data_IF_057866730349
#
_entry.id   IF_057866730349
#
_cell.length_a   1.000
_cell.length_b   1.000
_cell.length_c   1.000
_cell.angle_alpha   90.00
_cell.angle_beta   90.00
_cell.angle_gamma   90.00
#
_symmetry.space_group_name_H-M   'P 1'
#
loop_
_entity.id
_entity.type
_entity.pdbx_description
1 polymer ?
#
# COMPACT_ATOMS: atom_id res chain seq x y z
N UNK A 1 12.74 -24.78 12.74
CA UNK A 1 11.37 -24.93 13.84
C UNK A 1 10.34 -25.86 12.82
N UNK A 2 10.08 -27.28 13.00
CA UNK A 2 8.83 -27.50 12.64
C UNK A 2 7.59 -27.18 13.22
N UNK A 3 6.63 -26.84 12.67
CA UNK A 3 5.12 -26.25 12.59
C UNK A 3 4.27 -26.20 12.18
N UNK A 4 3.29 -26.47 12.93
CA UNK A 4 1.73 -26.98 11.93
C UNK A 4 0.80 -25.92 11.97
N UNK A 5 0.84 -24.77 11.02
CA UNK A 5 -0.10 -23.56 10.65
C UNK A 5 -0.68 -23.63 9.89
N UNK A 6 -2.14 -23.20 10.06
CA UNK A 6 -2.99 -22.92 9.00
C UNK A 6 -2.74 -22.01 7.95
N UNK A 7 -3.26 -23.00 5.95
CA UNK A 7 -2.42 -22.30 5.05
C UNK A 7 -3.24 -21.20 4.46
N UNK A 8 -4.00 -20.91 5.24
CA UNK A 8 -4.48 -19.43 5.27
C UNK A 8 -4.19 -17.88 5.78
N UNK A 9 -3.26 -18.38 6.49
CA UNK A 9 -2.18 -17.64 7.48
C UNK A 9 -0.84 -17.33 6.81
N UNK A 10 -0.41 -18.07 5.69
CA UNK A 10 0.75 -18.23 4.91
C UNK A 10 0.16 -17.13 2.95
N UNK A 11 1.10 -16.21 3.05
CA UNK A 11 1.26 -15.51 1.87
C UNK A 11 2.59 -15.69 1.08
N UNK A 12 2.80 -15.64 -0.03
CA UNK A 12 3.64 -15.99 -1.02
C UNK A 12 4.61 -14.97 -1.15
N UNK A 13 5.68 -15.05 -1.33
CA UNK A 13 6.77 -13.47 -1.73
C UNK A 13 7.28 -13.66 -2.70
N UNK A 14 6.51 -13.12 -3.79
CA UNK A 14 6.51 -12.72 -5.16
C UNK A 14 7.25 -11.44 -5.40
N UNK A 15 7.66 -11.63 -6.92
CA UNK A 15 8.18 -9.76 -7.61
C UNK A 15 7.44 -9.76 -8.69
N UNK A 16 7.50 -8.31 -8.90
CA UNK A 16 6.71 -7.91 -9.47
C UNK A 16 7.91 -6.89 -10.63
N UNK A 17 7.63 -6.46 -11.75
CA UNK A 17 8.61 -6.12 -12.57
C UNK A 17 9.49 -5.26 -12.64
N UNK A 18 9.66 -4.73 -11.81
CA UNK A 18 10.73 -4.01 -11.21
C UNK A 18 11.48 -4.52 -10.39
N UNK A 19 11.57 -5.85 -10.06
CA UNK A 19 12.10 -6.45 -9.11
C UNK A 19 12.06 -6.70 -7.67
N UNK A 20 10.66 -5.57 -7.56
CA UNK A 20 10.44 -5.56 -6.24
C UNK A 20 9.35 -6.90 -5.60
N UNK A 21 10.30 -7.19 -4.32
CA UNK A 21 9.01 -8.32 -3.60
C UNK A 21 7.76 -8.09 -2.93
N UNK A 22 6.71 -8.70 -3.49
CA UNK A 22 5.37 -8.31 -2.82
C UNK A 22 4.66 -9.84 -1.95
N UNK A 23 4.41 -9.44 -0.62
CA UNK A 23 3.36 -10.88 -0.30
C UNK A 23 1.86 -10.73 -1.21
N UNK A 24 1.82 -11.64 -1.59
CA UNK A 24 0.74 -12.34 -2.02
C UNK A 24 -0.15 -13.28 -1.16
N UNK A 25 -1.68 -13.27 -1.43
CA UNK A 25 -2.31 -14.13 -0.90
C UNK A 25 -2.25 -15.55 -1.91
N UNK A 26 -2.31 -17.00 -1.31
CA UNK A 26 -1.95 -18.14 -2.00
C UNK A 26 -2.89 -17.89 -4.03
N UNK A 27 -4.08 -17.74 -3.15
CA UNK A 27 -4.92 -17.80 -3.90
C UNK A 27 -5.27 -16.12 -5.29
N UNK A 28 -4.63 -15.60 -4.65
CA UNK A 28 -4.21 -14.46 -5.78
C UNK A 28 -2.96 -14.85 -6.68
N UNK A 29 -2.30 -15.60 -6.35
CA UNK A 29 -0.91 -16.02 -6.70
C UNK A 29 -1.30 -16.32 -8.19
N UNK A 30 -0.21 -16.52 -9.31
CA UNK A 30 0.13 -16.69 -10.70
C UNK A 30 0.02 -18.26 -10.19
N UNK A 31 0.39 -18.61 -9.49
CA UNK A 31 0.53 -20.33 -9.36
C UNK A 31 -0.52 -20.87 -9.05
N UNK A 32 -1.32 -20.25 -8.15
CA UNK A 32 -2.49 -20.98 -7.81
C UNK A 32 -3.78 -20.90 -8.89
N UNK A 33 -3.84 -19.73 -9.65
CA UNK A 33 -4.67 -19.28 -10.82
C UNK A 33 -4.26 -20.13 -12.12
N UNK A 34 -3.23 -20.35 -12.06
CA UNK A 34 -2.87 -21.68 -13.04
C UNK A 34 -3.75 -23.01 -12.55
N UNK A 35 -3.80 -23.19 -11.78
CA UNK A 35 -4.17 -24.59 -11.37
C UNK A 35 -5.36 -24.45 -11.40
N UNK A 36 -6.12 -23.18 -11.57
CA UNK A 36 -7.76 -22.42 -11.36
C UNK A 36 -8.32 -22.88 -13.10
N UNK A 37 -7.25 -23.09 -13.96
CA UNK A 37 -7.23 -22.78 -15.57
C UNK A 37 -6.69 -21.74 -16.35
N UNK A 38 -6.24 -20.69 -15.28
CA UNK A 38 -5.89 -19.39 -15.85
C UNK A 38 -4.57 -19.37 -15.86
N UNK A 39 -3.86 -19.33 -17.51
CA UNK A 39 -2.78 -20.04 -17.80
C UNK A 39 -1.75 -18.64 -17.97
N UNK A 40 -2.45 -17.77 -18.18
CA UNK A 40 -1.59 -16.35 -18.85
C UNK A 40 -0.78 -15.72 -17.59
N UNK A 41 -1.43 -15.35 -16.35
CA UNK A 41 -0.68 -14.93 -15.31
C UNK A 41 0.39 -15.68 -14.91
N UNK A 42 0.70 -17.07 -15.26
CA UNK A 42 1.40 -17.83 -14.95
C UNK A 42 3.17 -17.75 -15.78
N UNK A 43 2.10 -17.92 -17.31
CA UNK A 43 3.52 -17.89 -17.97
C UNK A 43 3.75 -16.31 -18.32
N UNK A 44 3.48 -15.55 -17.62
CA UNK A 44 3.85 -13.91 -17.38
C UNK A 44 4.81 -14.06 -16.55
N UNK A 45 4.79 -14.42 -15.23
CA UNK A 45 5.49 -14.69 -14.37
C UNK A 45 6.74 -15.19 -14.03
N UNK A 46 6.47 -16.76 -14.88
CA UNK A 46 7.90 -17.52 -15.31
C UNK A 46 8.99 -16.45 -16.34
N UNK A 47 8.42 -16.01 -17.18
CA UNK A 47 9.11 -14.75 -17.96
C UNK A 47 9.62 -13.98 -17.52
N UNK A 48 8.77 -13.22 -16.45
CA UNK A 48 9.72 -12.09 -15.66
C UNK A 48 10.66 -12.96 -14.83
N UNK A 49 10.27 -14.03 -14.48
CA UNK A 49 11.41 -14.27 -13.15
C UNK A 49 13.02 -14.81 -14.30
N UNK A 50 12.84 -14.97 -15.11
CA UNK A 50 14.01 -15.33 -16.21
C UNK A 50 14.79 -14.00 -16.22
N UNK A 51 14.04 -12.93 -16.99
CA UNK A 51 14.41 -11.36 -17.21
C UNK A 51 14.73 -11.13 -15.86
N UNK A 52 14.56 -10.82 -14.59
CA UNK A 52 15.09 -11.06 -13.02
C UNK A 52 16.24 -11.61 -12.91
N UNK A 53 16.82 -12.52 -13.70
CA UNK A 53 17.53 -13.89 -13.38
C UNK A 53 17.74 -14.48 -12.02
N UNK A 54 15.89 -14.55 -11.87
CA UNK A 54 15.73 -15.90 -10.82
C UNK A 54 15.03 -17.03 -10.96
N UNK A 55 15.15 -17.44 -12.24
CA UNK A 55 14.59 -18.12 -12.85
C UNK A 55 16.06 -20.19 -12.37
N UNK A 56 16.65 -19.59 -12.20
CA UNK A 56 18.13 -20.22 -11.59
C UNK A 56 17.79 -21.40 -10.97
N UNK A 57 17.00 -21.13 -9.52
CA UNK A 57 16.63 -22.08 -8.92
C UNK A 57 15.24 -22.58 -9.27
N UNK A 58 14.75 -23.28 -10.10
CA UNK A 58 13.81 -24.43 -10.15
C UNK A 58 12.62 -23.49 -10.46
N UNK A 59 12.47 -22.49 -11.22
CA UNK A 59 10.63 -22.07 -11.88
C UNK A 59 10.59 -23.02 -12.96
N UNK A 60 9.60 -24.20 -12.48
CA UNK A 60 9.14 -24.69 -13.23
C UNK A 60 8.39 -24.07 -14.65
N UNK A 61 8.06 -24.90 -16.06
CA UNK A 61 7.30 -24.08 -16.54
C UNK A 61 5.82 -24.98 -16.54
N UNK A 62 5.29 -24.02 -17.62
CA UNK A 62 3.69 -23.96 -17.25
C UNK A 62 3.22 -25.47 -17.27
N UNK A 63 3.85 -26.78 -18.28
CA UNK A 63 3.41 -27.60 -18.80
C UNK A 63 4.40 -28.41 -17.37
N UNK A 64 5.45 -28.34 -16.75
CA UNK A 64 6.08 -29.07 -15.78
C UNK A 64 5.18 -28.91 -14.47
N UNK A 65 4.58 -27.94 -13.79
CA UNK A 65 4.50 -27.68 -13.02
C UNK A 65 3.08 -28.23 -13.32
N UNK A 66 1.67 -28.01 -13.97
CA UNK A 66 1.07 -29.03 -14.02
C UNK A 66 1.14 -30.38 -13.82
N UNK A 67 1.88 -30.81 -14.79
CA UNK A 67 2.83 -32.78 -14.27
C UNK A 67 2.69 -32.67 -13.01
N UNK A 68 3.52 -31.94 -12.40
CA UNK A 68 3.60 -31.60 -10.59
C UNK A 68 2.69 -31.75 -9.82
N UNK A 69 1.71 -30.88 -10.11
CA UNK A 69 0.67 -30.69 -9.78
C UNK A 69 -0.55 -32.28 -9.54
N UNK A 70 -0.39 -32.80 -11.38
CA UNK A 70 -1.11 -34.09 -11.01
C UNK A 70 -0.58 -34.87 -10.15
N UNK A 71 0.93 -35.19 -10.27
CA UNK A 71 1.48 -35.77 -8.95
C UNK A 71 1.98 -35.50 -7.46
N UNK A 72 1.34 -34.98 -7.37
CA UNK A 72 2.03 -33.87 -6.21
C UNK A 72 0.89 -34.61 -5.06
N UNK A 73 1.72 -35.54 -4.11
CA UNK A 73 0.39 -36.08 -3.26
C UNK A 73 1.21 -35.42 -2.06
N UNK A 74 0.65 -34.94 -0.95
CA UNK A 74 0.17 -34.12 0.61
C UNK A 74 1.11 -35.22 1.18
N UNK A 75 0.52 -35.99 1.11
CA UNK A 75 0.46 -37.54 2.50
C UNK A 75 1.85 -38.23 1.96
N UNK A 76 2.75 -37.93 0.31
CA UNK A 76 3.38 -39.22 -0.02
C UNK A 76 5.21 -38.54 0.60
N UNK A 77 5.80 -39.06 0.32
CA UNK A 77 7.13 -39.13 0.71
C UNK A 77 7.88 -37.85 0.04
N UNK A 78 8.03 -37.37 -0.96
CA UNK A 78 8.26 -35.65 -1.07
C UNK A 78 8.27 -34.52 -0.08
N UNK A 79 7.22 -34.80 0.48
CA UNK A 79 6.38 -33.84 1.36
C UNK A 79 6.99 -34.10 2.96
N UNK A 80 7.32 -35.19 3.29
CA UNK A 80 7.78 -35.70 4.65
C UNK A 80 9.47 -35.36 4.37
N UNK A 81 9.55 -35.15 2.78
CA UNK A 81 11.52 -34.64 3.01
C UNK A 81 11.81 -33.63 2.68
N UNK A 82 10.94 -32.78 2.02
CA UNK A 82 11.04 -31.39 1.57
C UNK A 82 9.48 -30.40 2.35
N UNK A 83 10.06 -29.59 3.45
CA UNK A 83 9.60 -29.15 4.15
C UNK A 83 9.40 -27.69 3.48
N UNK A 84 7.94 -26.86 3.54
CA UNK A 84 7.96 -25.86 3.32
C UNK A 84 8.88 -25.02 4.18
N UNK A 85 9.33 -23.37 3.77
CA UNK A 85 10.14 -22.46 4.63
C UNK A 85 9.44 -21.44 4.86
N UNK A 86 8.71 -21.18 5.89
CA UNK A 86 7.88 -19.96 6.21
C UNK A 86 8.40 -19.17 7.32
N UNK A 87 8.73 -18.29 7.16
CA UNK A 87 9.08 -16.83 8.15
C UNK A 87 7.87 -16.36 9.05
N UNK A 88 7.66 -16.66 10.48
CA UNK A 88 6.40 -15.82 10.87
C UNK A 88 6.74 -14.15 10.75
N UNK A 89 6.21 -13.27 10.45
CA UNK A 89 6.42 -11.72 10.23
C UNK A 89 5.48 -11.53 11.17
N UNK A 90 4.72 -12.07 12.56
CA UNK A 90 4.06 -11.21 13.25
C UNK A 90 2.28 -12.15 13.53
N UNK A 91 1.33 -11.49 12.61
CA UNK A 91 0.41 -12.40 12.41
C UNK A 91 -0.32 -13.34 11.55
N UNK A 92 1.10 -13.55 10.86
CA UNK A 92 0.83 -14.24 9.25
C UNK A 92 2.77 -14.80 9.17
N UNK A 93 2.71 -16.05 8.27
CA UNK A 93 3.76 -16.55 7.61
C UNK A 93 3.80 -15.56 6.23
N UNK A 94 5.27 -15.98 6.09
CA UNK A 94 5.58 -15.43 4.70
C UNK A 94 6.34 -16.38 3.92
N UNK A 95 6.15 -17.04 2.75
CA UNK A 95 6.73 -18.22 2.49
C UNK A 95 8.20 -17.81 1.79
N UNK A 96 9.64 -18.74 2.40
CA UNK A 96 10.48 -18.31 2.08
C UNK A 96 10.72 -19.64 0.49
N UNK A 97 10.69 -20.77 0.64
CA UNK A 97 10.47 -21.38 -0.32
C UNK A 97 9.40 -22.64 -0.36
N UNK A 98 8.99 -23.06 -1.10
CA UNK A 98 7.77 -24.10 -1.30
C UNK A 98 6.48 -23.29 -2.46
N UNK A 99 6.56 -22.16 -3.17
CA UNK A 99 5.21 -21.65 -3.43
C UNK A 99 4.53 -22.39 -4.37
N UNK A 100 5.44 -23.44 -5.24
CA UNK A 100 4.43 -24.50 -5.94
C UNK A 100 3.42 -25.32 -5.08
N UNK A 101 4.30 -25.66 -4.17
CA UNK A 101 3.63 -26.56 -3.07
C UNK A 101 2.74 -26.37 -2.44
N UNK A 102 2.44 -24.85 -1.59
CA UNK A 102 1.19 -24.13 -1.61
C UNK A 102 0.40 -23.99 -1.91
N UNK A 103 0.30 -23.30 -3.37
CA UNK A 103 -0.68 -23.66 -4.05
C UNK A 103 -1.14 -24.82 -4.53
N UNK A 104 -0.58 -25.77 -4.58
CA UNK A 104 -1.03 -27.39 -4.93
C UNK A 104 -1.91 -27.62 -3.28
N UNK A 105 -1.38 -27.35 -2.20
CA UNK A 105 -1.95 -27.88 -0.88
C UNK A 105 -3.02 -27.17 -1.23
N UNK A 106 -3.32 -25.60 -1.50
CA UNK A 106 -5.06 -24.94 -1.06
C UNK A 106 -5.66 -25.68 -2.56
N UNK A 107 -5.47 -26.10 -3.52
CA UNK A 107 -6.10 -26.26 -4.36
C UNK A 107 -6.56 -27.65 -4.14
N UNK A 108 -5.87 -28.43 -3.33
CA UNK A 108 -6.40 -29.64 -2.58
C UNK A 108 -7.29 -29.06 -1.76
N UNK A 109 -7.57 -28.11 -0.68
CA UNK A 109 -8.39 -27.63 0.31
C UNK A 109 -7.95 -28.45 1.56
N UNK A 110 -6.15 -28.14 1.46
CA UNK A 110 -5.68 -28.29 2.74
C UNK A 110 -5.36 -27.62 3.69
N UNK A 111 -6.02 -27.53 4.96
CA UNK A 111 -6.20 -26.36 5.92
C UNK A 111 -4.83 -25.99 6.61
N UNK A 112 -4.14 -27.20 6.98
CA UNK A 112 -3.21 -27.03 7.96
C UNK A 112 -2.18 -27.26 7.12
N UNK A 113 -1.16 -27.05 7.43
CA UNK A 113 0.94 -27.43 6.74
C UNK A 113 1.70 -27.43 7.52
N UNK A 114 2.56 -28.45 7.41
CA UNK A 114 3.37 -28.66 8.25
C UNK A 114 4.90 -27.85 7.43
N UNK A 115 5.29 -26.89 7.97
CA UNK A 115 6.36 -26.05 7.51
C UNK A 115 7.71 -25.89 8.75
N UNK A 116 8.42 -25.88 8.13
CA UNK A 116 10.49 -25.40 8.64
C UNK A 116 9.95 -23.85 8.90
N UNK A 117 9.68 -22.84 9.78
CA UNK A 117 10.17 -22.20 10.73
C UNK A 117 11.05 -21.42 10.52
N UNK A 118 11.30 -20.64 9.58
CA UNK A 118 12.85 -20.07 9.31
C UNK A 118 13.03 -18.77 10.40
N UNK A 119 14.45 -18.25 10.68
CA UNK A 119 14.72 -17.33 11.42
C UNK A 119 15.66 -16.09 10.70
N UNK A 120 15.48 -14.98 11.03
CA UNK A 120 16.56 -14.35 10.72
C UNK A 120 16.01 -13.04 10.10
N UNK A 121 16.67 -11.97 9.55
CA UNK A 121 16.02 -10.52 9.21
C UNK A 121 15.81 -10.39 7.61
N UNK A 122 14.75 -10.52 7.07
CA UNK A 122 14.71 -10.04 5.77
C UNK A 122 14.81 -8.70 5.73
N UNK A 123 15.46 -8.15 4.54
CA UNK A 123 15.22 -7.22 3.83
C UNK A 123 14.37 -6.90 3.03
N UNK A 124 13.36 -6.48 4.14
CA UNK A 124 11.93 -6.02 2.91
C UNK A 124 12.55 -4.90 1.86
N UNK A 125 12.85 -5.31 0.46
CA UNK A 125 12.86 -4.29 -0.70
C UNK A 125 11.46 -4.49 -1.41
N UNK A 126 10.48 -4.97 -0.77
CA UNK A 126 9.01 -4.66 -1.29
C UNK A 126 8.11 -4.27 -0.28
N UNK A 127 6.88 -4.25 -0.73
CA UNK A 127 5.20 -3.63 0.08
C UNK A 127 5.52 -4.76 1.31
N UNK A 128 5.29 -3.91 2.04
CA UNK A 128 5.13 -4.54 3.87
C UNK A 128 3.55 -5.38 3.64
N UNK A 129 2.80 -4.88 3.36
CA UNK A 129 1.49 -5.23 3.27
C UNK A 129 1.01 -6.19 4.39
N UNK A 130 1.54 -5.57 6.14
CA UNK A 130 1.12 -6.24 6.84
C UNK A 130 -0.30 -6.07 7.42
N UNK A 131 -0.73 -4.86 7.15
CA UNK A 131 -1.83 -4.41 7.08
C UNK A 131 -2.74 -4.48 6.51
N UNK A 132 -3.85 -5.28 6.91
CA UNK A 132 -5.10 -4.78 5.67
C UNK A 132 -5.79 -3.65 5.73
N UNK A 133 -4.92 -2.40 4.83
CA UNK A 133 -5.54 -0.82 5.23
C UNK A 133 -6.82 -0.52 4.44
N UNK A 134 -7.59 -1.39 3.96
CA UNK A 134 -8.66 -1.35 2.85
C UNK A 134 -10.06 -2.14 4.32
N UNK A 135 -9.36 -2.93 4.68
CA UNK A 135 -10.22 -3.46 5.62
C UNK A 135 -10.46 -2.43 6.65
N UNK A 136 -9.13 -1.98 7.33
CA UNK A 136 -9.33 -0.90 8.10
C UNK A 136 -9.99 0.43 8.25
N UNK A 137 -10.09 0.58 6.80
CA UNK A 137 -11.22 2.12 6.35
C UNK A 137 -12.16 1.60 5.76
N UNK A 138 -12.51 0.27 5.54
CA UNK A 138 -13.69 -0.30 4.71
C UNK A 138 -14.84 0.60 5.63
N UNK A 139 -16.19 0.95 5.08
CA UNK A 139 -16.92 1.62 5.43
C UNK A 139 -16.98 2.75 6.41
N UNK A 140 -16.15 3.27 6.63
CA UNK A 140 -16.17 4.82 7.02
C UNK A 140 -16.64 5.98 6.18
N UNK A 141 -17.60 6.67 6.06
CA UNK A 141 -18.36 7.55 5.97
C UNK A 141 -17.98 8.80 5.74
N UNK A 142 -17.83 8.96 7.31
CA UNK A 142 -16.95 10.30 7.76
C UNK A 142 -15.24 10.97 7.55
N UNK A 143 -14.76 10.58 6.39
CA UNK A 143 -13.42 11.01 6.40
C UNK A 143 -13.48 10.56 4.76
N UNK A 144 -11.97 10.90 4.25
CA UNK A 144 -11.53 10.62 2.93
C UNK A 144 -9.81 10.79 2.65
N UNK A 145 -9.71 9.59 1.98
CA UNK A 145 -8.16 9.65 1.94
C UNK A 145 -7.64 10.73 0.57
N UNK A 146 -6.53 11.22 1.20
CA UNK A 146 -6.04 12.00 0.34
C UNK A 146 -4.65 11.80 -0.38
N UNK A 147 -4.00 12.41 -1.44
CA UNK A 147 -2.75 12.17 -2.09
C UNK A 147 -2.45 10.64 -1.94
N UNK A 148 -3.22 10.00 -2.31
CA UNK A 148 -3.06 8.17 -2.41
C UNK A 148 -2.01 7.88 -3.43
N UNK A 149 -0.94 7.21 -3.12
CA UNK A 149 0.01 6.92 -4.30
C UNK A 149 -0.29 5.79 -5.03
N UNK A 150 0.20 6.13 -6.60
CA UNK A 150 0.04 5.32 -7.48
C UNK A 150 -0.02 3.51 -6.91
N UNK A 151 0.46 3.20 -6.39
CA UNK A 151 0.83 1.47 -5.62
C UNK A 151 -0.68 1.30 -4.90
N UNK A 152 -1.22 2.44 -4.00
CA UNK A 152 -2.58 1.85 -3.17
C UNK A 152 -3.09 1.15 -3.46
N UNK A 153 -3.50 -0.01 -3.23
CA UNK A 153 -3.79 -0.43 -1.39
C UNK A 153 -2.26 -0.70 -0.97
N UNK A 154 -0.82 -1.31 -1.81
CA UNK A 154 0.04 -1.67 -1.42
C UNK A 154 1.20 -0.50 -0.74
N UNK A 155 1.66 -1.17 0.61
CA UNK A 155 2.31 0.08 0.79
C UNK A 155 3.69 -0.28 1.33
N UNK A 156 5.10 0.17 1.60
CA UNK A 156 6.61 -0.36 1.71
C UNK A 156 6.55 0.42 3.76
N UNK A 157 7.06 -0.44 4.12
CA UNK A 157 7.42 -0.07 5.62
C UNK A 157 7.80 1.30 5.55
N UNK A 158 7.30 2.60 6.26
CA UNK A 158 7.35 3.55 6.80
C UNK A 158 6.22 4.28 5.79
N UNK A 159 5.79 4.03 4.92
CA UNK A 159 4.53 4.81 4.56
C UNK A 159 3.92 4.83 5.61
N UNK A 160 2.61 6.32 5.42
CA UNK A 160 1.61 6.92 5.68
C UNK A 160 0.55 6.73 4.74
N UNK A 161 -0.84 6.79 5.43
CA UNK A 161 -2.06 7.06 4.47
C UNK A 161 -2.69 8.33 5.36
N UNK A 162 -2.42 9.67 4.51
CA UNK A 162 -3.34 10.77 4.81
C UNK A 162 -5.24 10.76 4.77
N UNK A 163 -5.23 11.14 6.11
CA UNK A 163 -6.55 10.76 5.90
C UNK A 163 -7.24 12.71 6.40
N UNK A 164 -8.29 12.61 5.50
CA UNK A 164 -9.10 13.59 6.56
C UNK A 164 -10.89 13.78 6.83
N UNK A 165 -10.90 14.08 7.92
CA UNK A 165 -12.29 13.90 8.39
C UNK A 165 -12.44 15.01 9.44
N UNK A 166 -14.14 14.93 9.57
CA UNK A 166 -14.83 15.71 10.13
C UNK A 166 -14.34 15.47 12.05
N UNK A 167 -14.33 14.64 12.65
CA UNK A 167 -13.61 14.41 13.78
C UNK A 167 -12.99 13.50 13.98
N UNK A 168 -11.46 14.15 14.30
CA UNK A 168 -10.29 13.56 14.58
C UNK A 168 -10.29 12.19 15.62
N UNK A 169 -10.53 12.89 16.72
CA UNK A 169 -10.48 12.09 17.57
C UNK A 169 -11.34 10.66 17.62
N UNK A 170 -12.70 11.15 17.06
CA UNK A 170 -13.78 9.77 16.93
C UNK A 170 -13.29 8.47 16.00
N UNK A 171 -12.60 9.15 14.95
CA UNK A 171 -12.00 8.47 13.64
C UNK A 171 -10.78 7.73 14.17
N UNK A 172 -9.65 8.17 14.83
CA UNK A 172 -8.69 7.59 15.83
C UNK A 172 -9.21 6.34 16.36
N UNK A 173 -10.43 6.58 17.35
CA UNK A 173 -10.82 5.76 18.13
C UNK A 173 -11.32 4.00 17.23
N UNK A 174 -11.82 4.68 16.39
CA UNK A 174 -12.22 3.54 15.62
C UNK A 174 -11.16 2.71 14.83
N UNK A 175 -10.04 3.66 14.51
CA UNK A 175 -9.03 2.68 13.64
C UNK A 175 -8.10 1.74 14.86
N UNK A 176 -7.89 2.61 15.75
CA UNK A 176 -7.56 1.81 17.24
C UNK A 176 -8.44 0.82 17.98
N UNK A 177 -9.66 0.38 17.58
CA UNK A 177 -10.31 -0.59 17.48
C UNK A 177 -10.56 -1.90 16.95
N UNK A 178 -10.30 -0.82 15.36
CA UNK A 178 -9.88 -2.13 14.32
C UNK A 178 -8.46 -2.70 14.23
N UNK A 179 -7.56 -1.81 14.43
CA UNK A 179 -6.03 -2.43 14.81
C UNK A 179 -5.94 -3.10 16.52
N UNK A 180 -6.63 -3.21 17.11
CA UNK A 180 -6.42 -3.70 18.44
C UNK A 180 -6.17 -5.53 18.38
N UNK A 181 -6.22 -6.32 17.34
CA UNK A 181 -6.18 -7.70 17.08
C UNK A 181 -4.50 -7.78 17.00
N UNK A 182 -3.36 -6.62 16.10
CA UNK A 182 -2.41 -6.60 16.20
C UNK A 182 -1.69 -6.51 17.71
N UNK A 183 -2.03 -6.57 18.40
CA UNK A 183 -1.62 -6.54 20.42
C UNK A 183 -1.37 -7.43 20.62
N UNK A 184 -2.15 -8.75 20.30
CA UNK A 184 -1.94 -10.42 20.14
C UNK A 184 -0.60 -10.85 19.44
N UNK A 185 0.21 -10.05 18.49
CA UNK A 185 0.93 -10.31 17.76
C UNK A 185 2.43 -8.92 18.28
N UNK A 186 1.80 -8.76 19.54
CA UNK A 186 2.93 -7.71 20.13
C UNK A 186 3.45 -6.58 19.56
N UNK A 187 2.26 -6.35 18.50
CA UNK A 187 2.25 -4.65 17.61
C UNK A 187 2.72 -3.76 18.58
N UNK A 188 3.62 -2.85 18.74
CA UNK A 188 3.18 -1.21 19.29
C UNK A 188 2.18 -0.76 18.34
N UNK A 189 1.67 0.10 18.77
CA UNK A 189 0.22 1.32 18.52
C UNK A 189 0.27 2.08 19.25
N UNK A 190 0.75 3.73 18.75
CA UNK A 190 1.01 4.83 19.45
C UNK A 190 0.33 5.67 18.52
N UNK A 191 -0.73 6.46 19.85
CA UNK A 191 -1.33 7.36 18.89
C UNK A 191 -0.24 8.75 19.61
N UNK A 192 -0.23 9.83 18.69
CA UNK A 192 0.89 11.15 18.73
C UNK A 192 -0.21 12.04 18.38
N UNK A 193 -0.92 12.68 19.86
CA UNK A 193 -1.49 13.72 19.28
C UNK A 193 -1.14 15.47 18.93
N UNK A 194 -1.07 15.84 18.16
CA UNK A 194 -0.67 17.12 17.41
C UNK A 194 -2.04 17.98 17.17
N UNK A 195 -1.31 19.60 17.01
CA UNK A 195 -2.76 20.52 16.86
C UNK A 195 -3.20 19.70 15.54
N UNK A 196 -4.43 19.94 15.24
CA UNK A 196 -4.85 19.64 13.72
C UNK A 196 -4.73 18.08 13.23
N UNK A 197 -3.75 17.43 13.80
CA UNK A 197 -3.66 15.68 13.11
C UNK A 197 -3.79 14.83 14.61
N UNK A 198 -3.67 13.70 14.39
CA UNK A 198 -3.86 12.49 15.16
C UNK A 198 -2.85 11.51 14.44
N UNK A 199 -1.42 11.20 14.92
CA UNK A 199 -0.67 10.17 13.97
C UNK A 199 -1.26 8.27 14.85
N UNK A 200 -1.78 7.34 14.09
CA UNK A 200 -1.27 6.16 14.55
C UNK A 200 0.14 5.66 13.78
N UNK A 201 0.33 5.40 14.84
CA UNK A 201 2.41 4.68 14.20
C UNK A 201 1.90 3.19 14.67
N UNK A 202 1.78 2.44 14.02
CA UNK A 202 2.07 0.82 13.89
C UNK A 202 3.46 0.37 13.90
N UNK A 203 4.28 -0.07 14.73
CA UNK A 203 5.52 -0.76 14.73
C UNK A 203 5.56 -2.12 14.98
N UNK A 204 6.30 -2.78 13.96
CA UNK A 204 6.53 -4.35 14.04
C UNK A 204 7.20 -4.04 15.65
N UNK A 205 6.75 -5.51 15.97
CA UNK A 205 7.63 -6.37 17.23
C UNK A 205 9.13 -6.74 17.61
N UNK A 206 9.83 -6.97 16.01
CA UNK A 206 10.93 -7.11 16.12
C UNK A 206 11.98 -6.30 15.69
N UNK A 207 11.61 -5.12 15.16
CA UNK A 207 12.49 -4.54 14.19
C UNK A 207 12.42 -2.66 15.21
N UNK A 208 11.40 -2.76 16.17
CA UNK A 208 11.39 -0.89 16.67
C UNK A 208 11.04 -0.16 15.66
N UNK A 209 10.49 -0.46 14.41
CA UNK A 209 10.47 0.09 13.10
C UNK A 209 9.44 0.50 12.78
N UNK A 210 8.92 2.09 12.73
CA UNK A 210 7.69 1.69 11.65
C UNK A 210 7.45 1.14 10.71
N UNK A 211 5.81 0.28 10.97
CA UNK A 211 5.36 -0.48 10.03
C UNK A 211 4.55 0.49 8.66
N UNK A 212 3.57 0.89 9.53
CA UNK A 212 2.85 1.76 8.49
C UNK A 212 2.81 2.74 9.79
N UNK A 213 1.92 4.27 9.00
CA UNK A 213 0.89 5.56 9.86
C UNK A 213 -0.07 5.86 9.11
N UNK A 214 -1.06 5.98 10.00
CA UNK A 214 -2.88 6.48 9.52
C UNK A 214 -2.27 8.23 10.21
N UNK A 215 -1.94 8.89 9.12
CA UNK A 215 -2.21 10.67 9.98
C UNK A 215 -3.51 11.08 9.17
N UNK A 216 -4.28 11.61 10.87
CA UNK A 216 -5.78 11.49 10.60
C UNK A 216 -5.58 12.84 10.83
N UNK A 217 -6.29 14.04 10.15
CA UNK A 217 -6.46 15.53 10.19
C UNK A 217 -8.13 15.78 10.40
N UNK A 218 -8.14 16.84 11.10
CA UNK A 218 -9.36 17.73 10.92
C UNK A 218 -8.86 19.33 10.83
N UNK A 219 -7.76 19.28 10.68
CA UNK A 219 -7.27 20.91 9.91
C UNK A 219 -5.90 20.76 8.98
N UNK A 220 -5.68 21.65 8.39
CA UNK A 220 -4.40 21.62 7.63
C UNK A 220 -3.37 22.66 8.27
N UNK A 221 -2.44 22.34 8.98
CA UNK A 221 -1.58 22.94 9.40
C UNK A 221 -0.49 23.42 8.71
N UNK A 222 -0.58 23.89 7.76
CA UNK A 222 0.79 24.40 6.93
C UNK A 222 1.39 25.48 6.99
N UNK A 223 1.93 25.45 8.23
CA UNK A 223 2.48 26.70 9.18
C UNK A 223 4.35 26.23 8.58
N UNK A 224 4.81 26.99 8.04
CA UNK A 224 6.78 27.33 8.38
C UNK A 224 6.88 27.98 9.20
N UNK A 225 7.21 27.52 10.59
CA UNK A 225 7.86 28.34 11.53
C UNK A 225 9.19 29.03 11.32
N UNK A 226 10.02 28.28 10.16
CA UNK A 226 11.15 29.21 10.26
C UNK A 226 10.65 30.53 9.05
N UNK A 227 10.06 30.54 8.21
CA UNK A 227 9.97 31.17 7.52
C UNK A 227 8.85 32.79 7.55
N UNK A 228 7.98 32.26 8.90
CA UNK A 228 6.63 33.13 8.91
C UNK A 228 5.76 33.45 7.77
N UNK A 229 5.51 31.65 6.89
CA UNK A 229 4.56 31.74 5.99
C UNK A 229 3.67 31.15 6.47
N UNK A 230 2.34 31.28 6.73
CA UNK A 230 1.64 30.56 6.89
C UNK A 230 0.57 30.40 5.39
N UNK A 231 0.10 28.93 5.28
CA UNK A 231 -1.07 29.20 4.04
C UNK A 231 -2.45 28.70 5.28
N UNK A 232 -3.18 29.38 5.32
CA UNK A 232 -4.31 29.32 5.94
C UNK A 232 -5.18 28.46 5.36
N UNK A 233 -5.46 27.83 5.63
CA UNK A 233 -6.76 26.78 5.05
C UNK A 233 -8.26 27.08 5.49
N UNK A 234 -9.49 27.84 4.92
CA UNK A 234 -10.29 28.31 5.62
C UNK A 234 -10.72 26.35 6.04
N UNK A 235 -11.45 26.51 7.31
CA UNK A 235 -12.01 25.45 7.77
C UNK A 235 -13.45 24.99 7.09
N UNK A 236 -14.13 25.87 6.30
CA UNK A 236 -15.36 25.50 5.72
C UNK A 236 -14.79 24.36 4.64
N UNK A 237 -13.64 24.68 3.96
CA UNK A 237 -13.38 23.76 3.01
C UNK A 237 -13.04 22.38 3.12
N UNK A 238 -12.36 21.95 4.28
CA UNK A 238 -12.78 20.49 5.06
C UNK A 238 -14.21 20.29 4.41
N UNK A 239 -14.87 20.42 5.37
CA UNK A 239 -16.56 20.39 5.28
C UNK A 239 -16.84 19.80 3.74
N UNK A 240 -16.56 21.11 2.71
CA UNK A 240 -17.12 21.01 1.04
C UNK A 240 -16.32 20.16 0.60
N UNK A 241 -15.13 19.50 1.13
CA UNK A 241 -14.16 18.51 0.09
C UNK A 241 -15.13 17.24 0.64
N UNK A 242 -15.58 16.75 1.99
CA UNK A 242 -16.41 15.86 2.83
C UNK A 242 -17.34 15.79 1.96
N UNK A 243 -17.77 16.85 2.01
CA UNK A 243 -19.18 16.72 1.18
C UNK A 243 -19.28 16.22 -0.31
N UNK A 244 -18.16 16.26 -1.06
CA UNK A 244 -18.16 16.32 -2.65
C UNK A 244 -17.23 14.77 -2.84
N UNK A 245 -16.55 14.39 -1.54
CA UNK A 245 -15.82 13.02 -1.97
C UNK A 245 -16.33 11.96 -2.68
N UNK A 246 -15.63 11.00 -3.42
CA UNK A 246 -16.52 9.77 -3.76
C UNK A 246 -15.84 8.83 -3.24
N UNK A 247 -16.78 8.05 -3.22
CA UNK A 247 -16.61 6.52 -3.05
C UNK A 247 -16.51 5.84 -3.94
N UNK A 248 -15.34 4.52 -3.83
CA UNK A 248 -14.78 3.88 -4.80
C UNK A 248 -14.44 2.23 -4.13
N UNK A 249 -14.93 1.17 -5.12
CA UNK A 249 -14.50 -0.43 -4.33
C UNK A 249 -13.46 -0.26 -4.64
N UNK A 250 -12.19 -0.66 -3.95
CA UNK A 250 -10.63 -0.84 -3.73
C UNK A 250 -10.33 -2.80 -2.71
N UNK A 251 -9.71 -2.87 -4.25
CA UNK A 251 -9.02 -4.39 -3.58
C UNK A 251 -8.06 -4.34 -2.35
N UNK A 252 -8.39 -4.98 -2.05
CA UNK A 252 -7.46 -5.34 -0.94
C UNK A 252 -6.07 -5.32 -1.53
N UNK A 253 -5.25 -4.78 -0.36
CA UNK A 253 -3.63 -5.33 -0.87
C UNK A 253 -3.29 -6.93 -1.17
N UNK A 254 -2.14 -7.23 -1.79
CA UNK A 254 -2.34 -8.65 -2.63
C UNK A 254 -1.73 -9.82 -1.61
N UNK A 255 -1.66 -9.15 -0.27
CA UNK A 255 -1.83 -10.20 0.75
C UNK A 255 -2.99 -10.54 1.20
N UNK A 256 -4.38 -10.33 1.28
CA UNK A 256 -5.52 -9.91 1.73
C UNK A 256 -6.26 -10.22 0.02
N UNK A 257 -7.73 -10.90 0.85
CA UNK A 257 -8.76 -11.49 -0.27
C UNK A 257 -9.79 -10.40 -0.15
N UNK A 258 -10.55 -10.32 -1.28
CA UNK A 258 -11.58 -9.15 -1.43
C UNK A 258 -11.53 -7.97 -1.26
N UNK A 259 -12.49 -6.80 -1.14
CA UNK A 259 -12.74 -5.58 -1.82
C UNK A 259 -12.91 -4.42 -0.01
N UNK A 260 -12.96 -3.42 -0.37
CA UNK A 260 -13.39 -2.52 0.96
C UNK A 260 -14.05 -1.13 -0.10
N UNK A 261 -14.98 -0.64 0.47
CA UNK A 261 -15.75 0.74 -0.25
C UNK A 261 -14.91 1.62 0.41
N UNK A 262 -13.94 2.50 -0.01
CA UNK A 262 -13.34 3.35 0.41
C UNK A 262 -13.44 5.18 -0.12
N UNK A 263 -13.71 5.84 0.65
CA UNK A 263 -13.76 7.43 0.09
C UNK A 263 -12.36 8.18 -0.04
N UNK A 264 -12.39 8.34 -1.03
CA UNK A 264 -11.33 9.86 -1.47
C UNK A 264 -11.76 11.11 -1.95
N UNK A 265 -10.93 11.86 -1.54
CA UNK A 265 -11.17 13.70 -2.20
C UNK A 265 -11.28 13.14 -3.89
N UNK A 266 -11.92 13.87 -4.29
CA UNK A 266 -12.40 14.06 -6.22
C UNK A 266 -11.17 14.80 -6.25
N UNK A 267 -11.33 14.48 -7.78
CA UNK A 267 -9.85 14.89 -8.27
C UNK A 267 -9.44 16.30 -8.29
N UNK A 268 -10.29 17.15 -8.09
CA UNK A 268 -9.93 18.57 -8.10
C UNK A 268 -9.91 18.98 -6.63
N UNK A 269 -9.95 18.49 -5.91
CA UNK A 269 -9.80 18.58 -4.44
C UNK A 269 -9.07 18.19 -4.36
N UNK A 270 -8.44 17.17 -4.10
CA UNK A 270 -6.63 16.45 -4.30
C UNK A 270 -6.18 17.00 -4.33
N UNK A 271 -6.01 17.50 -5.83
CA UNK A 271 -5.10 18.22 -6.33
C UNK A 271 -5.20 19.77 -5.93
N UNK A 272 -5.77 20.30 -5.65
CA UNK A 272 -5.68 21.37 -4.46
C UNK A 272 -4.86 21.41 -3.10
N UNK A 273 -5.12 20.32 -2.29
CA UNK A 273 -4.30 19.67 -1.50
C UNK A 273 -2.85 19.68 -1.79
N UNK A 274 -2.27 18.73 -2.91
CA UNK A 274 -1.08 19.06 -3.37
C UNK A 274 -0.71 20.00 -3.93
N UNK A 275 -1.21 20.88 -4.19
CA UNK A 275 -0.56 22.28 -4.64
C UNK A 275 -0.02 22.51 -3.12
N UNK A 276 -1.27 22.63 -2.16
CA UNK A 276 -0.78 23.75 -1.29
C UNK A 276 0.37 22.76 -0.45
N UNK A 277 0.67 21.12 -0.05
CA UNK A 277 1.49 20.70 0.28
C UNK A 277 2.65 21.04 -0.45
N UNK A 278 3.02 21.03 -1.41
CA UNK A 278 4.04 21.27 -2.57
C UNK A 278 4.77 23.09 -2.34
N UNK A 279 3.60 23.93 -2.14
CA UNK A 279 3.62 25.36 -2.02
C UNK A 279 4.23 25.64 -0.22
N UNK A 280 4.02 24.70 0.25
CA UNK A 280 4.58 24.66 2.00
C UNK A 280 5.68 23.77 1.57
N UNK A 281 5.87 22.73 1.31
CA UNK A 281 7.56 22.06 1.11
C UNK A 281 7.67 22.01 -0.19
N UNK A 282 8.33 22.68 -1.09
CA UNK A 282 8.53 22.73 -2.62
C UNK A 282 9.80 22.07 -2.68
N UNK A 283 10.15 21.26 -2.32
CA UNK A 283 11.24 20.03 -2.15
C UNK A 283 10.46 18.81 -2.61
N UNK A 284 9.35 18.53 -2.24
CA UNK A 284 7.94 17.49 -2.51
C UNK A 284 7.20 17.47 -4.00
N UNK A 285 8.59 17.87 -4.82
CA UNK A 285 8.54 17.37 -6.58
C UNK A 285 6.98 16.61 -6.77
N UNK A 286 6.89 15.60 -6.80
CA UNK A 286 6.16 14.48 -6.75
C UNK A 286 4.31 15.26 -6.81
N UNK A 287 4.34 15.82 -5.53
CA UNK A 287 2.94 16.64 -5.47
C UNK A 287 2.74 17.70 -6.93
N UNK A 288 3.88 18.71 -7.15
CA UNK A 288 3.68 19.64 -8.32
C UNK A 288 3.01 18.60 -9.43
N UNK A 289 4.05 17.64 -10.04
CA UNK A 289 3.62 16.89 -10.93
C UNK A 289 2.64 16.37 -11.34
N UNK A 290 2.17 15.77 -10.32
CA UNK A 290 0.77 15.40 -10.09
C UNK A 290 -0.22 16.23 -10.60
N UNK A 291 -0.23 17.47 -9.58
CA UNK A 291 -0.85 18.47 -10.44
C UNK A 291 -1.22 18.75 -11.87
N UNK A 292 0.23 19.09 -12.27
CA UNK A 292 0.74 19.23 -13.75
C UNK A 292 0.08 17.71 -14.75
N UNK A 293 0.13 17.06 -14.30
CA UNK A 293 -0.55 15.89 -15.14
C UNK A 293 -1.94 15.59 -14.96
N UNK A 294 -2.45 15.88 -13.83
CA UNK A 294 -4.12 15.90 -13.88
C UNK A 294 -4.89 17.06 -14.10
N UNK A 295 -4.23 18.25 -14.29
CA UNK A 295 -4.45 19.19 -14.21
C UNK A 295 -6.11 20.14 -15.51
N UNK A 296 -7.04 19.07 -14.99
CA UNK A 296 -7.80 19.22 -16.92
C UNK A 296 -9.52 19.95 -16.28
N UNK A 297 -9.47 20.33 -14.32
CA UNK A 297 -10.27 21.58 -14.36
C UNK A 297 -9.77 22.61 -13.86
N UNK A 298 -9.01 23.45 -14.52
CA UNK A 298 -8.27 24.31 -14.55
C UNK A 298 -9.29 25.78 -13.33
N UNK A 299 -10.29 26.20 -14.11
CA UNK A 299 -11.41 26.71 -13.44
C UNK A 299 -11.88 26.84 -12.17
N UNK A 300 -12.57 25.31 -11.93
CA UNK A 300 -12.56 24.84 -10.66
C UNK A 300 -11.56 25.22 -9.27
N UNK A 301 -10.48 24.38 -10.16
CA UNK A 301 -9.59 24.27 -9.27
C UNK A 301 -8.77 26.15 -8.72
N UNK A 302 -8.58 26.85 -9.43
CA UNK A 302 -8.21 28.28 -9.33
C UNK A 302 -9.21 28.82 -8.07
N UNK A 303 -10.85 28.63 -9.18
CA UNK A 303 -11.74 28.92 -7.71
C UNK A 303 -11.55 28.63 -5.79
N UNK A 304 -11.40 26.90 -6.09
CA UNK A 304 -10.70 26.94 -4.95
C UNK A 304 -9.97 27.42 -4.19
N UNK A 305 -9.28 27.48 -4.55
CA UNK A 305 -7.71 27.62 -4.25
C UNK A 305 -7.78 29.13 -3.53
N UNK A 306 -8.42 30.02 -4.16
CA UNK A 306 -8.63 31.40 -4.23
C UNK A 306 -9.93 31.83 -3.34
N UNK A 307 -10.92 30.88 -2.97
CA UNK A 307 -11.54 31.56 -2.13
C UNK A 307 -11.58 30.66 -0.69
N UNK A 308 -10.83 29.51 -0.88
CA UNK A 308 -10.60 28.85 0.75
C UNK A 308 -9.09 28.80 1.02
N UNK A 309 -8.19 29.46 0.44
CA UNK A 309 -7.03 29.89 1.23
C UNK A 309 -6.57 31.15 1.17
N UNK A 310 -5.37 31.58 1.96
CA UNK A 310 -4.86 32.95 1.58
C UNK A 310 -3.65 32.65 0.35
N UNK A 311 -3.39 31.68 -0.09
CA UNK A 311 -2.77 31.73 -1.17
C UNK A 311 -3.94 32.03 -2.75
N UNK A 312 -3.54 33.30 -2.89
CA UNK A 312 -3.72 34.19 -4.53
C UNK A 312 -2.93 33.26 -5.64
N UNK A 313 -3.96 32.65 -6.65
CA UNK A 313 -3.14 32.17 -7.92
C UNK A 313 -3.83 32.33 -9.07
N UNK A 314 -2.84 32.94 -10.20
CA UNK A 314 -3.65 33.29 -11.25
C UNK A 314 -3.16 31.55 -12.77
N UNK A 315 -3.61 32.00 -13.70
CA UNK A 315 -3.91 30.84 -14.73
C UNK A 315 -2.03 31.30 -14.88
N UNK A 316 -1.50 32.50 -15.16
CA UNK A 316 -0.29 32.87 -15.63
C UNK A 316 0.73 32.37 -14.44
N UNK A 317 0.30 32.54 -13.17
CA UNK A 317 1.29 31.80 -12.11
C UNK A 317 1.46 30.54 -12.27
N UNK A 318 0.41 29.33 -12.53
CA UNK A 318 0.30 28.17 -12.76
C UNK A 318 1.24 27.62 -14.30
N UNK A 319 1.17 28.57 -15.04
CA UNK A 319 2.14 28.25 -16.51
C UNK A 319 2.73 28.47 -16.15
N UNK A 320 3.78 29.37 -15.39
CA UNK A 320 5.37 29.85 -15.15
C UNK A 320 6.00 28.47 -14.23
N UNK A 321 5.03 28.29 -13.09
CA UNK A 321 5.08 26.76 -12.34
C UNK A 321 5.63 25.74 -13.09
N UNK A 322 4.53 25.58 -13.86
CA UNK A 322 4.56 24.33 -15.34
C UNK A 322 5.73 24.09 -16.00
N UNK A 323 6.34 25.72 -16.75
CA UNK A 323 7.16 25.63 -17.37
C UNK A 323 8.55 25.74 -16.80
N UNK A 324 8.68 25.88 -15.70
CA UNK A 324 10.03 25.72 -14.60
C UNK A 324 9.96 24.42 -14.06
N UNK A 325 9.10 23.53 -14.04
CA UNK A 325 9.57 21.99 -13.85
C UNK A 325 9.83 21.34 -14.91
N UNK A 326 9.12 21.77 -15.75
CA UNK A 326 9.65 21.23 -17.21
C UNK A 326 11.08 21.38 -18.10
N UNK A 327 11.53 22.89 -17.75
CA UNK A 327 13.53 22.92 -17.50
C UNK A 327 13.83 22.39 -16.10
N UNK A 328 13.67 22.30 -15.20
CA UNK A 328 13.90 21.19 -14.26
C UNK A 328 14.29 19.66 -14.89
N UNK A 329 12.80 19.28 -15.48
CA UNK A 329 12.63 17.96 -15.42
C UNK A 329 13.76 17.52 -17.09
N UNK A 330 14.29 18.72 -17.73
CA UNK A 330 14.78 18.43 -18.81
C UNK A 330 16.51 18.81 -18.75
N UNK A 331 16.43 19.46 -17.68
CA UNK A 331 18.16 19.32 -17.05
C UNK A 331 18.57 18.42 -16.40
N UNK A 332 17.44 17.96 -15.71
CA UNK A 332 17.89 16.35 -14.98
C UNK A 332 17.59 14.95 -15.94
N UNK A 333 17.27 14.77 -17.16
CA UNK A 333 17.31 14.38 -18.00
C UNK A 333 18.84 14.25 -18.65
N UNK A 334 19.33 15.99 -19.35
CA UNK A 334 20.17 16.23 -19.89
C UNK A 334 21.74 15.92 -19.25
N UNK A 335 21.50 15.36 -17.91
CA UNK A 335 22.65 14.90 -16.72
C UNK A 335 22.99 13.65 -16.62
N UNK A 336 22.08 12.82 -17.61
CA UNK A 336 21.89 11.50 -17.70
C UNK A 336 22.53 10.92 -18.64
#
# INVERSE_FOLDING_TARGET
MIKIINIDDIVLRLFNENGVVYPCHIENSPHYKLLCGEREPYDEYVKLMVELDRAKSGYMSTSDYLEFYLTFDYLGPMYSTELIMCKNVGHRYESWDGDHRLACLMKQKVNKVKVDEVYGEFKHIGFSNLIDIVGIMDGLEDCAIIKSEEFFPNYYDYDDLDIICRDRDSLTNIILDRLEFLKEYKYDIKVNKKTGRNHIDVTKPSAKRLNFRFDIMDEFPYHIPHQQISIDVNKEYLKVMLDRKESKDVMKPEAYIGEGKLSFLNETDDLVIRFLEWAWQPHKMRHIKAVRDLYKNENEFLELINKYTNVGISKEYMKTVFNDLEKREDYERGML
#
